data_IF_204188383381
#
_entry.id   IF_204188383381
#
_cell.length_a   1.000
_cell.length_b   1.000
_cell.length_c   1.000
_cell.angle_alpha   90.00
_cell.angle_beta   90.00
_cell.angle_gamma   90.00
#
_symmetry.space_group_name_H-M   'P 1'
#
loop_
_entity.id
_entity.type
_entity.pdbx_description
1 polymer ?
#
# COMPACT_ATOMS: atom_id res chain seq x y z
N UNK A 1 25.57 4.09 -8.35
CA UNK A 1 24.04 2.94 -8.57
C UNK A 1 23.43 3.00 -7.48
N UNK A 2 22.09 3.59 -7.14
CA UNK A 2 21.59 3.61 -6.42
C UNK A 2 20.70 2.68 -5.76
N UNK A 3 20.67 1.72 -4.69
CA UNK A 3 20.50 0.43 -4.42
C UNK A 3 19.41 0.15 -3.51
N UNK A 4 18.62 1.35 -3.20
CA UNK A 4 17.27 1.31 -2.16
C UNK A 4 16.08 1.89 -3.05
N UNK A 5 15.60 0.98 -2.54
CA UNK A 5 14.26 0.59 -2.49
C UNK A 5 12.93 0.36 -1.68
N UNK A 6 12.49 1.79 -1.95
CA UNK A 6 11.00 2.31 -1.18
C UNK A 6 10.01 1.43 -0.58
N UNK A 7 9.99 0.56 -0.09
CA UNK A 7 8.95 -0.72 0.41
C UNK A 7 7.33 -0.19 1.51
N UNK A 8 8.01 0.85 2.13
CA UNK A 8 6.83 1.68 2.90
C UNK A 8 6.76 3.40 2.56
N UNK A 9 5.70 3.54 2.16
CA UNK A 9 5.33 4.64 1.54
C UNK A 9 3.67 5.07 1.28
N UNK A 10 3.21 6.11 2.03
CA UNK A 10 1.89 6.37 1.49
C UNK A 10 2.11 7.88 1.03
N UNK A 11 0.82 7.64 0.07
CA UNK A 11 0.57 8.68 -1.19
C UNK A 11 -0.91 9.03 -0.48
N UNK A 12 -1.15 10.40 -1.05
CA UNK A 12 -2.87 10.96 -1.29
C UNK A 12 -4.24 9.71 -0.97
N UNK A 13 -3.35 8.83 -1.74
CA UNK A 13 -4.45 7.47 -1.94
C UNK A 13 -4.41 6.87 -0.53
N UNK A 14 -3.91 6.61 0.44
CA UNK A 14 -4.32 6.36 1.75
C UNK A 14 -5.23 7.40 2.74
N UNK A 15 -5.42 8.40 2.35
CA UNK A 15 -6.50 9.22 2.57
C UNK A 15 -8.07 8.87 2.20
N UNK A 16 -8.99 8.64 2.91
CA UNK A 16 -10.12 8.54 3.90
C UNK A 16 -10.64 6.87 3.99
N UNK A 17 -9.10 6.65 4.49
CA UNK A 17 -9.22 5.35 5.33
C UNK A 17 -9.28 5.69 6.93
N UNK A 18 -8.20 6.29 7.61
CA UNK A 18 -8.45 7.03 8.61
C UNK A 18 -8.60 8.23 8.87
N UNK A 19 -7.54 9.13 7.75
CA UNK A 19 -7.42 10.70 8.60
C UNK A 19 -7.07 10.91 6.72
N UNK A 20 -6.51 12.20 6.79
CA UNK A 20 -5.14 12.68 6.09
C UNK A 20 -4.24 12.21 6.86
N UNK A 21 -3.23 11.06 5.57
CA UNK A 21 -2.31 10.70 5.97
C UNK A 21 -1.22 11.30 5.18
N UNK A 22 -1.68 11.62 4.25
CA UNK A 22 -0.48 12.08 3.15
C UNK A 22 -0.78 13.27 2.28
N UNK A 23 -0.67 14.36 1.64
CA UNK A 23 -0.99 15.36 0.96
C UNK A 23 0.15 15.16 -0.54
N UNK A 24 0.90 14.24 -0.34
CA UNK A 24 2.39 13.60 -1.81
C UNK A 24 1.40 13.30 -2.71
N UNK A 25 1.04 13.18 -3.87
CA UNK A 25 0.43 12.93 -5.03
C UNK A 25 1.06 11.42 -5.19
N UNK A 26 1.42 10.00 -5.66
CA UNK A 26 1.60 9.22 -5.60
C UNK A 26 2.40 9.36 -7.00
N UNK A 27 1.87 10.21 -8.17
CA UNK A 27 3.13 10.58 -9.65
C UNK A 27 4.13 11.20 -8.58
N UNK A 28 4.28 12.08 -7.96
CA UNK A 28 5.51 12.89 -7.17
C UNK A 28 6.17 12.19 -6.30
N UNK A 29 6.06 11.07 -5.94
CA UNK A 29 6.79 10.20 -5.68
C UNK A 29 7.50 9.35 -6.95
N UNK A 30 6.82 8.84 -7.56
CA UNK A 30 7.01 8.12 -8.46
C UNK A 30 8.65 8.96 -9.25
N UNK A 31 7.95 10.30 -9.34
CA UNK A 31 9.25 10.88 -10.57
C UNK A 31 10.41 11.17 -9.17
N UNK A 32 10.06 11.26 -8.39
CA UNK A 32 11.28 11.96 -6.84
C UNK A 32 11.87 10.47 -7.43
N UNK A 33 11.45 8.94 -6.84
CA UNK A 33 12.04 7.86 -7.38
C UNK A 33 12.87 7.66 -8.62
N UNK A 34 12.36 7.93 -9.44
CA UNK A 34 13.31 7.67 -10.82
C UNK A 34 14.21 8.76 -10.96
N UNK A 35 13.96 10.06 -10.32
CA UNK A 35 15.51 11.11 -10.52
C UNK A 35 15.88 10.76 -9.14
N UNK A 36 15.86 9.44 -8.28
CA UNK A 36 17.14 9.25 -7.38
C UNK A 36 17.22 7.79 -8.21
N UNK A 37 17.08 7.41 -9.08
CA UNK A 37 17.64 6.22 -9.83
C UNK A 37 17.64 4.90 -9.46
N UNK A 38 16.21 4.64 -8.12
CA UNK A 38 15.69 3.47 -8.17
C UNK A 38 15.15 2.61 -9.30
N UNK A 39 15.19 1.62 -8.77
CA UNK A 39 15.42 0.50 -10.11
C UNK A 39 13.75 -0.03 -9.56
N UNK A 40 13.46 -0.01 -8.59
CA UNK A 40 12.04 -0.49 -7.80
C UNK A 40 11.39 0.39 -6.76
N UNK A 41 9.59 0.31 -6.73
CA UNK A 41 9.29 1.41 -5.76
C UNK A 41 7.88 0.23 -5.33
N UNK A 42 7.42 0.71 -4.03
CA UNK A 42 6.32 0.00 -3.70
C UNK A 42 5.49 1.22 -3.21
N UNK A 43 4.25 1.83 -3.13
CA UNK A 43 3.54 2.61 -3.09
C UNK A 43 2.29 1.45 -2.14
N UNK A 44 2.94 1.55 -0.52
CA UNK A 44 2.11 0.24 0.34
C UNK A 44 1.19 1.49 1.73
N UNK A 45 0.02 1.90 0.38
CA UNK A 45 -0.85 2.95 1.12
C UNK A 45 -1.42 1.85 2.83
N UNK A 46 -1.75 2.72 3.27
CA UNK A 46 -2.23 2.51 4.57
C UNK A 46 -3.99 2.23 4.78
N UNK A 47 -3.75 0.54 4.65
CA UNK A 47 -5.27 0.22 4.74
C UNK A 47 -5.81 -0.43 3.24
N UNK A 48 -5.16 0.43 2.42
CA UNK A 48 -5.89 -0.29 1.11
C UNK A 48 -5.11 -0.21 -0.01
N UNK A 49 -5.43 -1.01 -1.23
CA UNK A 49 -4.87 -1.53 -2.27
C UNK A 49 -5.45 -0.38 -3.47
N UNK A 50 -6.30 0.92 -2.70
CA UNK A 50 -6.85 1.40 -4.14
C UNK A 50 -5.91 2.38 -5.24
N UNK A 51 -6.20 2.32 -6.25
CA UNK A 51 -5.56 3.23 -7.24
C UNK A 51 -4.11 1.55 -7.98
N UNK A 52 -3.91 0.62 -6.99
CA UNK A 52 -2.84 -0.32 -7.66
C UNK A 52 -2.88 -0.39 -8.93
N UNK A 53 -3.63 -0.46 -9.79
CA UNK A 53 -3.42 -0.61 -11.15
C UNK A 53 -2.64 0.49 -11.80
N UNK A 54 -3.05 1.47 -11.68
CA UNK A 54 -2.72 3.04 -12.39
C UNK A 54 -1.12 3.47 -11.73
N UNK A 55 -1.14 3.13 -10.17
CA UNK A 55 0.45 3.27 -9.52
C UNK A 55 1.33 2.35 -10.31
N UNK A 56 0.98 0.98 -10.26
CA UNK A 56 1.57 -0.01 -11.31
C UNK A 56 2.40 0.19 -12.52
N UNK A 57 1.22 0.91 -13.37
CA UNK A 57 0.86 1.84 -14.99
C UNK A 57 2.48 2.55 -15.03
N UNK A 58 1.82 3.18 -13.60
CA UNK A 58 2.94 5.00 -13.73
C UNK A 58 4.30 4.20 -13.34
N UNK A 59 4.42 3.49 -12.59
CA UNK A 59 6.49 3.15 -11.80
C UNK A 59 6.78 2.36 -12.68
N UNK A 60 6.27 1.34 -13.54
CA UNK A 60 6.28 0.48 -14.65
C UNK A 60 6.83 1.80 -15.84
N UNK A 61 5.72 2.50 -16.32
CA UNK A 61 6.45 3.52 -17.11
C UNK A 61 7.59 5.02 -17.18
N UNK A 62 7.76 4.67 -15.60
CA UNK A 62 8.76 5.53 -15.36
C UNK A 62 10.26 4.43 -15.10
N UNK A 63 10.06 3.14 -15.82
CA UNK A 63 11.56 2.46 -15.58
C UNK A 63 11.58 1.41 -14.70
N UNK A 64 10.54 1.29 -13.80
CA UNK A 64 10.81 1.08 -12.66
C UNK A 64 10.46 -0.50 -11.87
N UNK A 65 11.06 -1.63 -11.41
CA UNK A 65 9.48 -2.59 -10.85
C UNK A 65 8.62 -1.89 -10.19
N UNK A 66 7.55 -2.37 -10.41
CA UNK A 66 6.29 -2.29 -9.37
C UNK A 66 6.65 -3.52 -8.46
N UNK A 67 6.19 -3.01 -7.60
CA UNK A 67 6.26 -3.64 -6.10
C UNK A 67 4.63 -3.43 -5.50
N UNK A 68 3.92 -4.85 -5.29
CA UNK A 68 2.65 -4.50 -4.82
C UNK A 68 2.86 -5.03 -3.13
N UNK A 69 2.48 -3.71 -2.38
CA UNK A 69 1.98 -3.76 -0.87
C UNK A 69 1.20 -2.63 -0.70
N UNK A 70 0.94 -3.38 0.68
CA UNK A 70 0.22 -2.71 1.61
C UNK A 70 0.18 -2.40 3.13
N UNK A 71 -0.23 -1.74 4.03
CA UNK A 71 -0.06 -1.78 5.28
C UNK A 71 -1.07 -1.88 5.98
N UNK A 72 -1.08 -3.38 6.44
CA UNK A 72 -2.72 -3.79 7.00
C UNK A 72 -2.19 -3.87 8.96
N UNK A 73 -3.81 -3.22 9.46
CA UNK A 73 -3.90 -3.24 10.30
C UNK A 73 -4.02 -4.36 10.64
N UNK A 74 -3.44 -4.88 11.60
CA UNK A 74 -3.32 -6.42 12.53
C UNK A 74 -3.98 -6.17 14.07
N UNK A 75 -4.55 -7.33 14.74
CA UNK A 75 -5.52 -7.34 15.55
C UNK A 75 -5.68 -8.62 16.20
N UNK A 76 -5.26 -8.76 17.69
CA UNK A 76 -5.40 -10.26 18.14
C UNK A 76 -6.84 -11.05 18.40
N UNK A 77 -8.06 -10.20 17.78
CA UNK A 77 -9.48 -10.81 17.50
C UNK A 77 -10.19 -9.83 16.52
N UNK A 78 -11.15 -10.59 15.54
CA UNK A 78 -11.78 -9.86 14.95
C UNK A 78 -13.40 -10.03 15.94
N UNK A 79 -13.18 -10.59 17.23
CA UNK A 79 -14.49 -10.47 16.87
C UNK A 79 -15.32 -9.18 17.69
N UNK A 80 -14.62 -8.22 18.19
CA UNK A 80 -14.71 -6.95 18.63
C UNK A 80 -13.59 -5.95 18.40
N UNK A 81 -14.24 -4.62 18.46
CA UNK A 81 -13.43 -3.42 18.31
C UNK A 81 -12.37 -3.20 19.34
N UNK A 82 -11.52 -3.49 18.77
CA UNK A 82 -9.68 -3.35 19.19
C UNK A 82 -9.62 -2.01 18.80
N UNK A 83 -9.24 -0.89 19.96
CA UNK A 83 -8.23 0.16 19.50
C UNK A 83 -7.00 -0.17 19.63
N UNK A 84 -6.43 -0.82 20.01
CA UNK A 84 -5.22 -1.13 19.93
C UNK A 84 -4.90 -2.41 18.98
N UNK A 85 -4.15 -1.75 17.82
CA UNK A 85 -4.05 -2.51 16.69
C UNK A 85 -2.40 -2.17 16.39
N UNK A 86 -1.95 -3.12 15.46
CA UNK A 86 -0.10 -3.02 15.25
C UNK A 86 -0.59 -2.53 13.45
N UNK A 87 0.70 -2.05 13.24
CA UNK A 87 0.54 -1.76 11.02
C UNK A 87 1.74 -2.91 11.33
N UNK A 88 1.24 -3.68 9.65
CA UNK A 88 1.83 -4.69 9.43
C UNK A 88 1.79 -4.53 7.63
N UNK A 89 3.36 -4.22 7.37
CA UNK A 89 3.50 -4.30 5.66
C UNK A 89 3.69 -5.72 5.24
N UNK A 90 2.72 -5.63 4.32
CA UNK A 90 2.60 -7.01 3.59
C UNK A 90 3.22 -7.06 1.98
N UNK A 91 4.09 -7.58 1.22
CA UNK A 91 4.38 -7.46 0.28
C UNK A 91 4.35 -8.76 -0.24
N UNK A 92 3.64 -8.44 -1.78
CA UNK A 92 3.54 -9.72 -2.59
C UNK A 92 4.60 -10.15 -3.17
N UNK A 93 5.10 -11.51 -2.92
CA UNK A 93 6.00 -12.23 -3.49
C UNK A 93 5.97 -12.58 -5.03
N UNK A 94 4.58 -12.96 -5.69
CA UNK A 94 4.90 -12.92 -6.85
C UNK A 94 2.89 -12.38 -7.48
N UNK A 95 2.57 -12.53 -8.65
CA UNK A 95 1.45 -12.61 -8.85
C UNK A 95 -0.05 -13.38 -8.26
N UNK A 96 0.08 -14.29 -7.81
CA UNK A 96 -0.95 -15.06 -6.75
C UNK A 96 -0.85 -14.24 -5.52
N UNK A 97 0.37 -13.75 -4.50
CA UNK A 97 0.26 -12.57 -3.59
C UNK A 97 -0.33 -11.53 -3.87
N UNK A 98 -0.51 -11.13 -4.75
CA UNK A 98 -1.21 -9.99 -5.35
C UNK A 98 -3.32 -10.35 -5.19
N UNK A 99 -3.56 -11.06 -5.40
CA UNK A 99 -4.62 -11.68 -5.89
C UNK A 99 -5.09 -11.94 -3.84
N UNK A 100 -4.09 -12.18 -3.21
CA UNK A 100 -3.93 -13.14 -2.09
C UNK A 100 -4.32 -11.76 -1.01
N UNK A 101 -3.57 -10.60 -1.29
CA UNK A 101 -3.89 -9.06 -1.07
C UNK A 101 -4.52 -8.27 -0.87
N UNK A 102 -4.79 -8.55 -2.34
CA UNK A 102 -6.35 -7.68 -2.69
C UNK A 102 -7.79 -8.61 -1.89
N UNK A 103 -7.35 -9.60 -2.01
CA UNK A 103 -8.30 -10.43 -1.24
C UNK A 103 -8.96 -10.34 0.14
N UNK A 104 -7.56 -9.93 0.93
CA UNK A 104 -7.36 -9.15 2.36
C UNK A 104 -7.92 -7.77 2.81
N UNK A 105 -7.61 -6.99 1.85
CA UNK A 105 -8.02 -5.72 1.49
C UNK A 105 -9.21 -5.59 1.40
N UNK A 106 -10.20 -6.58 0.66
CA UNK A 106 -11.49 -6.83 0.55
C UNK A 106 -12.40 -7.08 1.64
N UNK A 107 -11.63 -8.23 2.36
CA UNK A 107 -12.26 -8.86 3.68
C UNK A 107 -12.30 -7.58 4.47
N UNK A 108 -11.25 -7.24 4.35
CA UNK A 108 -11.38 -5.55 5.71
C UNK A 108 -12.29 -4.55 5.77
N UNK A 109 -12.22 -4.22 4.29
CA UNK A 109 -13.40 -3.44 4.35
C UNK A 109 -15.09 -3.42 4.34
N UNK A 110 -15.14 -5.09 4.28
CA UNK A 110 -16.57 -5.78 4.13
C UNK A 110 -16.85 -6.66 5.58
N UNK A 111 -16.14 -5.79 6.64
CA UNK A 111 -16.64 -5.51 7.92
C UNK A 111 -17.95 -4.81 8.47
N UNK A 112 -18.33 -5.36 9.24
CA UNK A 112 -20.00 -5.15 9.94
C UNK A 112 -19.42 -3.81 10.43
N UNK A 113 -18.60 -3.78 11.07
CA UNK A 113 -18.30 -3.26 12.44
C UNK A 113 -17.64 -1.67 11.74
N UNK A 114 -17.56 -1.36 10.55
CA UNK A 114 -16.33 -0.63 9.49
C UNK A 114 -15.17 -0.58 10.41
N UNK A 115 -14.40 -1.29 10.44
CA UNK A 115 -13.13 -1.57 10.83
C UNK A 115 -12.46 -2.02 9.78
N UNK A 116 -11.04 -1.78 9.72
CA UNK A 116 -10.52 -2.11 8.32
C UNK A 116 -9.09 -3.23 8.81
N UNK A 117 -9.43 -4.01 9.70
CA UNK A 117 -8.41 -4.92 10.59
C UNK A 117 -8.74 -6.11 10.29
#
# INVERSE_FOLDING_TARGET
MNNYTILHCHSDMSNGVTNIDSVTKFQSYINRAQECGMKAFALSEHGSVFAWDLKKEAIEKAGMKYIHAEEFYVTETLAEKIRDNWHCLLIARNFDGVHELNGLATKSFNRKDNHFY
#
